data_IF_193064579816
#
_entry.id   IF_193064579816
#
_cell.length_a   1.000
_cell.length_b   1.000
_cell.length_c   1.000
_cell.angle_alpha   90.00
_cell.angle_beta   90.00
_cell.angle_gamma   90.00
#
_symmetry.space_group_name_H-M   'P 1'
#
loop_
_entity.id
_entity.type
_entity.pdbx_description
1 polymer ?
#
# COMPACT_ATOMS: atom_id res chain seq x y z
N UNK A 1 -9.09 -11.76 -34.95
CA UNK A 1 -8.21 -10.42 -35.39
C UNK A 1 -8.33 -9.11 -34.63
N UNK A 2 -6.89 -8.97 -33.91
CA UNK A 2 -7.06 -7.95 -32.42
C UNK A 2 -7.83 -6.44 -33.46
N UNK A 3 -8.61 -5.70 -33.87
CA UNK A 3 -8.05 -4.42 -33.58
C UNK A 3 -7.96 -3.91 -32.68
N UNK A 4 -6.25 -3.53 -32.54
CA UNK A 4 -5.66 -2.39 -31.26
C UNK A 4 -6.80 -1.30 -31.59
N UNK A 5 -7.33 0.13 -30.75
CA UNK A 5 -7.53 0.72 -31.00
C UNK A 5 -6.10 1.59 -30.82
N UNK A 6 -6.06 2.21 -32.37
CA UNK A 6 -4.32 2.92 -32.44
C UNK A 6 -4.79 4.38 -32.71
N UNK A 7 -6.23 5.19 -32.23
CA UNK A 7 -6.35 6.46 -32.64
C UNK A 7 -6.13 7.03 -31.64
N UNK A 8 -5.98 7.23 -30.57
CA UNK A 8 -4.80 7.90 -29.03
C UNK A 8 -3.91 7.80 -28.99
N UNK A 9 -2.91 8.45 -28.83
CA UNK A 9 -1.62 8.37 -28.10
C UNK A 9 -1.67 9.56 -26.84
N UNK A 10 -0.30 9.18 -26.48
CA UNK A 10 0.53 9.95 -25.09
C UNK A 10 0.00 11.40 -25.60
N UNK A 11 -0.17 11.70 -26.82
CA UNK A 11 -0.20 12.99 -27.34
C UNK A 11 -1.73 13.85 -27.35
N UNK A 12 -2.87 12.91 -27.13
CA UNK A 12 -4.36 12.85 -27.59
C UNK A 12 -4.57 13.64 -26.64
N UNK A 13 -5.25 14.86 -26.51
CA UNK A 13 -6.19 16.25 -26.02
C UNK A 13 -6.63 15.31 -25.02
N UNK A 14 -7.31 15.86 -24.02
CA UNK A 14 -8.27 15.48 -22.74
C UNK A 14 -9.61 15.67 -24.19
N UNK A 15 -10.52 15.32 -23.98
CA UNK A 15 -12.12 15.46 -24.52
C UNK A 15 -13.11 16.16 -23.77
N UNK A 16 -12.61 16.38 -22.34
CA UNK A 16 -13.27 17.97 -21.20
C UNK A 16 -13.24 19.00 -22.10
N UNK A 17 -14.22 19.80 -22.26
CA UNK A 17 -14.55 21.38 -22.73
C UNK A 17 -13.02 21.91 -22.33
N UNK A 18 -12.48 22.72 -22.87
CA UNK A 18 -11.28 23.57 -22.37
C UNK A 18 -10.06 23.33 -21.60
N UNK A 19 -9.95 21.66 -21.54
CA UNK A 19 -8.59 21.14 -21.07
C UNK A 19 -8.08 20.80 -21.94
N UNK A 20 -6.81 21.18 -22.17
CA UNK A 20 -5.69 21.22 -23.00
C UNK A 20 -3.99 20.11 -22.33
N UNK A 21 -4.89 19.30 -21.46
CA UNK A 21 -4.26 17.99 -20.56
C UNK A 21 -4.39 16.59 -21.69
N UNK A 22 -3.21 16.39 -21.87
CA UNK A 22 -2.46 14.75 -22.51
C UNK A 22 -3.59 13.96 -21.58
N UNK A 23 -4.21 12.95 -22.43
CA UNK A 23 -5.31 11.87 -22.04
C UNK A 23 -4.36 10.88 -20.75
N UNK A 24 -5.13 10.04 -20.29
CA UNK A 24 -4.74 9.63 -19.11
C UNK A 24 -3.89 8.24 -19.69
N UNK A 25 -3.03 7.32 -19.57
CA UNK A 25 -2.31 6.41 -20.22
C UNK A 25 -3.20 4.73 -19.28
N UNK A 26 -4.46 4.25 -19.31
CA UNK A 26 -4.44 3.43 -18.80
C UNK A 26 -2.86 1.90 -18.07
N UNK A 27 -3.45 1.35 -16.76
CA UNK A 27 -2.61 0.52 -17.06
C UNK A 27 -2.04 -0.64 -17.96
N UNK A 28 -3.01 -1.17 -18.81
CA UNK A 28 -3.02 -2.23 -19.57
C UNK A 28 -2.66 -1.35 -21.24
N UNK A 29 -1.64 -0.06 -20.96
CA UNK A 29 -1.05 0.76 -22.19
C UNK A 29 -2.41 1.39 -22.87
N UNK A 30 -3.80 1.24 -22.80
CA UNK A 30 -4.51 2.27 -23.52
C UNK A 30 -4.60 3.27 -23.35
N UNK A 31 -4.91 4.07 -24.12
CA UNK A 31 -5.41 5.98 -23.74
C UNK A 31 -7.01 6.23 -24.01
N UNK A 32 -7.28 6.59 -22.66
CA UNK A 32 -8.21 7.23 -22.00
C UNK A 32 -8.85 8.24 -23.18
N UNK A 33 -10.35 8.76 -23.09
CA UNK A 33 -11.02 10.20 -23.81
C UNK A 33 -10.09 11.16 -22.97
N UNK A 34 -9.74 10.68 -21.35
CA UNK A 34 -9.82 12.33 -20.70
C UNK A 34 -8.42 12.16 -19.56
N UNK A 35 -7.80 13.40 -19.76
CA UNK A 35 -6.73 13.32 -18.81
C UNK A 35 -7.25 12.46 -17.42
N UNK A 36 -8.06 12.33 -16.99
CA UNK A 36 -8.46 11.94 -15.40
C UNK A 36 -9.52 11.61 -14.97
N UNK A 37 -9.81 10.87 -13.88
CA UNK A 37 -11.27 10.33 -13.40
C UNK A 37 -12.58 11.54 -13.10
N UNK A 38 -11.67 12.74 -13.30
CA UNK A 38 -12.40 14.00 -12.28
C UNK A 38 -13.19 14.22 -13.70
N UNK A 39 -12.36 14.83 -14.88
CA UNK A 39 -13.03 15.20 -16.05
C UNK A 39 -13.92 14.22 -16.52
N UNK A 40 -13.21 12.76 -16.69
CA UNK A 40 -14.08 11.83 -17.14
C UNK A 40 -15.48 11.92 -16.34
N UNK A 41 -15.65 12.14 -14.86
CA UNK A 41 -16.60 12.07 -14.05
C UNK A 41 -17.97 13.08 -14.22
N UNK A 42 -16.99 14.51 -14.62
CA UNK A 42 -17.59 15.63 -15.04
C UNK A 42 -18.50 15.94 -16.20
N UNK A 43 -17.82 15.18 -17.06
CA UNK A 43 -18.68 14.91 -18.46
C UNK A 43 -20.03 14.56 -17.97
N UNK A 44 -20.21 13.34 -16.92
CA UNK A 44 -21.34 12.45 -16.90
C UNK A 44 -22.49 13.72 -16.25
N UNK A 45 -22.05 14.61 -15.26
CA UNK A 45 -22.58 15.47 -14.60
C UNK A 45 -23.20 16.76 -15.53
N UNK A 46 -22.36 16.75 -16.58
CA UNK A 46 -22.98 18.45 -17.21
C UNK A 46 -24.10 18.39 -17.80
N UNK A 47 -24.90 19.25 -17.61
CA UNK A 47 -26.41 19.52 -18.39
C UNK A 47 -26.13 20.57 -19.35
N UNK A 48 -25.15 20.04 -20.87
CA UNK A 48 -25.14 20.55 -21.89
C UNK A 48 -26.37 19.98 -22.96
N UNK A 49 -26.95 20.55 -23.40
CA UNK A 49 -28.14 19.88 -24.02
C UNK A 49 -28.09 19.38 -25.15
N UNK A 50 -27.64 18.07 -25.22
CA UNK A 50 -26.93 17.31 -26.21
C UNK A 50 -27.34 15.92 -26.22
N UNK A 51 -28.94 15.21 -26.71
CA UNK A 51 -28.82 13.81 -26.90
C UNK A 51 -28.03 12.98 -27.33
N UNK A 52 -26.61 12.93 -26.61
CA UNK A 52 -25.81 11.94 -26.62
C UNK A 52 -25.78 10.68 -26.34
N UNK A 53 -26.09 9.73 -27.06
CA UNK A 53 -26.55 8.28 -27.21
C UNK A 53 -25.88 7.92 -25.79
N UNK A 54 -26.73 6.92 -25.45
CA UNK A 54 -26.00 5.90 -24.01
C UNK A 54 -25.68 4.57 -24.36
N UNK A 55 -24.76 3.93 -23.98
CA UNK A 55 -24.19 2.52 -23.89
C UNK A 55 -25.24 1.52 -23.89
N UNK A 56 -25.64 0.55 -25.31
CA UNK A 56 -26.91 -0.28 -25.30
C UNK A 56 -26.29 -1.02 -23.83
N UNK A 57 -25.62 -1.72 -23.92
CA UNK A 57 -25.34 -2.82 -22.58
C UNK A 57 -25.12 -1.68 -21.36
N UNK A 58 -24.58 -1.25 -20.95
CA UNK A 58 -24.76 -0.91 -19.54
C UNK A 58 -25.81 0.79 -19.08
N UNK A 59 -26.30 1.04 -20.20
CA UNK A 59 -27.20 2.14 -19.86
C UNK A 59 -26.49 3.36 -19.08
N UNK A 60 -25.46 3.43 -18.66
CA UNK A 60 -24.71 4.37 -17.55
C UNK A 60 -23.77 5.36 -18.12
N UNK A 61 -22.88 4.90 -18.97
CA UNK A 61 -21.83 5.42 -19.80
C UNK A 61 -22.41 6.33 -21.44
N UNK A 62 -21.85 7.08 -21.72
CA UNK A 62 -21.79 7.47 -23.16
C UNK A 62 -21.49 6.57 -23.91
N UNK A 63 -22.22 6.65 -25.01
CA UNK A 63 -21.46 5.71 -26.54
C UNK A 63 -20.16 6.59 -26.84
N UNK A 64 -19.20 5.26 -27.33
CA UNK A 64 -17.89 5.36 -27.80
C UNK A 64 -18.40 6.27 -29.14
N UNK A 65 -17.05 7.85 -29.27
CA UNK A 65 -17.35 8.50 -30.18
C UNK A 65 -15.98 8.32 -30.69
N UNK A 66 -15.74 7.56 -32.15
CA UNK A 66 -14.11 7.53 -32.98
C UNK A 66 -14.38 8.10 -34.51
N UNK A 67 -13.66 9.45 -34.90
CA UNK A 67 -13.63 9.70 -35.80
C UNK A 67 -15.04 10.55 -36.37
N UNK A 68 -15.78 11.30 -35.33
CA UNK A 68 -16.92 11.72 -35.73
C UNK A 68 -18.12 10.54 -36.02
N UNK A 69 -18.08 9.28 -35.80
CA UNK A 69 -19.25 8.19 -35.67
C UNK A 69 -19.17 8.17 -34.08
N UNK A 70 -20.21 7.78 -33.63
CA UNK A 70 -21.48 7.28 -32.82
C UNK A 70 -21.38 5.90 -32.50
N UNK A 71 -20.64 4.91 -32.06
CA UNK A 71 -20.93 3.96 -32.27
C UNK A 71 -21.71 3.18 -30.92
N UNK A 72 -22.38 1.95 -30.46
CA UNK A 72 -23.35 1.31 -29.70
C UNK A 72 -22.97 1.52 -28.32
N UNK A 73 -21.88 1.62 -27.98
CA UNK A 73 -21.33 0.54 -26.83
C UNK A 73 -20.24 2.08 -26.36
N UNK A 74 -20.38 2.11 -24.91
CA UNK A 74 -19.22 2.89 -24.28
C UNK A 74 -17.47 2.52 -24.61
N UNK A 75 -17.30 1.33 -24.65
CA UNK A 75 -16.13 0.51 -24.73
C UNK A 75 -16.37 -0.74 -25.59
N UNK A 76 -15.10 -1.31 -26.02
CA UNK A 76 -15.38 -2.90 -26.20
C UNK A 76 -15.78 -3.91 -25.37
N UNK A 77 -15.69 -3.81 -24.23
CA UNK A 77 -15.82 -4.89 -22.75
C UNK A 77 -17.47 -4.79 -23.17
N UNK A 78 -18.07 -3.70 -23.18
CA UNK A 78 -19.43 -3.67 -23.30
C UNK A 78 -20.28 -3.92 -24.75
N UNK A 79 -19.37 -3.59 -25.93
CA UNK A 79 -19.42 -4.28 -26.87
C UNK A 79 -19.89 -6.07 -27.14
N UNK A 80 -18.71 -6.54 -25.95
CA UNK A 80 -18.31 -7.92 -26.38
C UNK A 80 -19.85 -8.23 -24.92
N UNK A 81 -19.74 -8.06 -24.19
CA UNK A 81 -20.45 -8.51 -22.96
C UNK A 81 -21.87 -8.81 -23.47
N UNK A 82 -22.29 -7.54 -24.02
CA UNK A 82 -23.91 -7.23 -24.48
C UNK A 82 -23.88 -8.23 -25.89
N UNK A 83 -22.90 -8.71 -26.51
CA UNK A 83 -23.13 -10.23 -28.15
C UNK A 83 -22.57 -11.07 -27.11
N UNK A 84 -22.62 -11.47 -25.95
CA UNK A 84 -22.24 -12.63 -24.93
C UNK A 84 -23.56 -13.06 -24.48
N UNK A 85 -24.64 -12.18 -24.19
CA UNK A 85 -25.90 -11.89 -23.79
C UNK A 85 -26.88 -11.94 -24.74
N UNK A 86 -26.66 -12.61 -25.89
CA UNK A 86 -27.11 -12.21 -26.78
C UNK A 86 -28.15 -11.32 -27.49
N UNK A 87 -27.69 -9.95 -27.38
CA UNK A 87 -28.17 -8.44 -27.84
C UNK A 87 -29.01 -8.25 -26.29
N UNK A 88 -28.96 -8.86 -25.09
CA UNK A 88 -29.63 -8.23 -24.18
C UNK A 88 -28.45 -7.73 -23.16
N UNK A 89 -29.23 -6.13 -22.91
CA UNK A 89 -28.37 -5.35 -21.62
C UNK A 89 -28.46 -5.95 -20.51
N UNK A 90 -26.92 -5.63 -19.71
CA UNK A 90 -26.85 -5.80 -18.66
C UNK A 90 -27.73 -5.26 -17.62
N UNK A 91 -28.60 -6.12 -16.67
CA UNK A 91 -29.59 -5.98 -15.81
C UNK A 91 -29.00 -4.64 -15.09
N UNK A 92 -29.28 -3.68 -14.77
CA UNK A 92 -29.29 -2.44 -14.13
C UNK A 92 -29.04 -3.08 -12.60
N UNK A 93 -28.17 -2.57 -11.29
CA UNK A 93 -28.13 -2.87 -10.12
C UNK A 93 -29.52 -2.74 -9.41
N UNK A 94 -30.85 -3.08 -8.77
CA UNK A 94 -31.62 -3.09 -8.02
C UNK A 94 -31.45 -1.88 -7.59
N UNK A 95 -32.10 -0.67 -7.83
CA UNK A 95 -32.75 0.84 -7.41
C UNK A 95 -33.12 0.50 -5.45
N UNK A 96 -32.71 1.51 -4.82
CA UNK A 96 -33.16 1.19 -3.74
C UNK A 96 -34.82 1.61 -3.23
N UNK A 97 -35.67 1.00 -3.03
CA UNK A 97 -37.17 0.44 -2.51
C UNK A 97 -37.39 2.19 -2.43
N UNK A 98 -38.14 2.85 -2.94
CA UNK A 98 -39.11 4.03 -2.29
C UNK A 98 -40.06 4.08 -1.79
N UNK A 99 -40.45 4.23 -0.72
CA UNK A 99 -41.92 4.12 -0.20
C UNK A 99 -42.62 5.44 -0.29
N UNK A 100 -43.79 5.46 0.02
CA UNK A 100 -44.63 6.48 -1.14
C UNK A 100 -44.89 7.62 -0.33
N UNK A 101 -45.23 8.81 -1.59
CA UNK A 101 -45.21 10.38 -1.53
C UNK A 101 -47.11 10.72 -0.59
N UNK A 102 -46.67 11.61 0.12
CA UNK A 102 -47.47 12.43 0.79
C UNK A 102 -47.38 13.66 0.20
N UNK A 103 -48.42 14.22 -0.51
CA UNK A 103 -48.51 16.04 -0.61
C UNK A 103 -48.07 17.02 -0.42
N UNK A 104 -47.50 17.86 -0.40
CA UNK A 104 -47.33 19.35 0.15
C UNK A 104 -46.51 20.33 -0.85
N UNK A 105 -46.83 21.17 -1.05
CA UNK A 105 -46.65 22.75 -1.54
C UNK A 105 -45.03 23.02 -1.40
N UNK A 106 -44.96 23.47 -2.61
CA UNK A 106 -43.31 24.17 -3.12
C UNK A 106 -43.23 25.01 -1.81
N UNK A 107 -42.09 25.15 -1.46
CA UNK A 107 -41.09 26.14 -1.02
C UNK A 107 -39.60 25.21 -1.19
N UNK A 108 -38.86 26.50 -1.84
CA UNK A 108 -37.33 26.96 -1.70
C UNK A 108 -36.73 26.32 -1.26
N UNK A 109 -36.70 24.95 -0.81
CA UNK A 109 -35.34 23.94 -0.30
C UNK A 109 -33.92 24.25 -0.74
N UNK A 110 -33.18 25.27 -0.19
CA UNK A 110 -31.58 25.52 -0.58
C UNK A 110 -31.17 23.90 -0.27
N UNK A 111 -30.26 23.71 -0.93
CA UNK A 111 -29.33 22.34 -1.50
C UNK A 111 -28.44 22.20 0.14
N UNK A 112 -29.08 21.99 1.01
CA UNK A 112 -28.18 21.55 2.25
C UNK A 112 -27.45 20.84 1.63
N UNK A 113 -25.68 20.84 0.76
CA UNK A 113 -24.60 20.31 1.24
C UNK A 113 -24.34 19.90 2.39
N UNK A 114 -24.36 18.76 3.55
CA UNK A 114 -23.71 19.11 4.62
C UNK A 114 -22.37 19.51 4.84
N UNK A 115 -22.18 20.61 5.21
CA UNK A 115 -20.87 21.27 5.33
C UNK A 115 -20.60 20.93 6.48
N UNK A 116 -19.47 19.44 6.59
CA UNK A 116 -18.73 19.29 7.52
C UNK A 116 -18.25 20.54 8.06
N UNK A 117 -18.12 20.11 9.93
CA UNK A 117 -18.07 21.62 10.68
C UNK A 117 -16.63 20.68 11.16
N UNK A 118 -15.88 21.87 11.67
CA UNK A 118 -14.62 21.50 12.60
C UNK A 118 -14.68 20.65 13.12
N UNK A 119 -13.61 19.72 13.88
CA UNK A 119 -13.99 18.35 14.54
C UNK A 119 -13.19 19.10 15.96
N UNK A 120 -13.14 20.02 15.85
CA UNK A 120 -12.60 20.59 17.46
C UNK A 120 -14.49 21.41 18.29
N UNK A 121 -14.25 20.67 19.24
CA UNK A 121 -15.50 20.59 20.19
C UNK A 121 -15.91 22.19 20.02
N UNK A 122 -15.36 23.17 20.03
CA UNK A 122 -15.82 24.47 20.47
C UNK A 122 -15.65 25.33 18.81
N UNK A 123 -15.99 24.74 17.68
CA UNK A 123 -15.77 25.26 16.14
C UNK A 123 -16.56 24.86 15.41
N UNK A 124 -17.90 25.50 14.70
CA UNK A 124 -18.66 24.98 14.14
C UNK A 124 -17.94 25.98 12.11
N UNK A 125 -16.64 26.59 12.21
CA UNK A 125 -16.44 26.52 11.17
C UNK A 125 -16.28 25.59 10.07
N UNK A 126 -16.81 25.60 8.56
CA UNK A 126 -16.38 24.69 7.85
C UNK A 126 -15.26 23.79 7.86
N UNK A 127 -15.10 22.80 7.46
CA UNK A 127 -13.62 21.92 6.89
C UNK A 127 -12.81 22.95 5.90
N UNK A 128 -11.65 23.18 6.72
CA UNK A 128 -10.75 23.48 5.39
C UNK A 128 -10.60 22.35 4.31
N UNK A 129 -10.15 23.01 3.10
CA UNK A 129 -9.76 22.40 1.84
C UNK A 129 -8.55 22.53 1.25
N UNK A 130 -8.14 21.56 1.08
CA UNK A 130 -6.41 21.92 0.42
C UNK A 130 -6.43 22.38 -1.03
N UNK A 131 -5.80 22.69 -1.87
CA UNK A 131 -5.45 23.41 -3.60
C UNK A 131 -6.15 21.61 -3.98
N UNK A 132 -5.09 20.46 -3.56
CA UNK A 132 -5.83 19.02 -4.25
C UNK A 132 -7.30 18.79 -4.27
N UNK A 133 -8.36 19.81 -3.55
CA UNK A 133 -9.62 19.21 -3.01
C UNK A 133 -9.72 18.41 -1.68
N UNK A 134 -8.83 17.96 -0.97
CA UNK A 134 -9.10 17.43 0.12
C UNK A 134 -9.40 17.92 1.22
N UNK A 135 -10.92 17.49 1.73
CA UNK A 135 -11.14 18.07 3.13
C UNK A 135 -10.04 17.35 4.13
N UNK A 136 -9.95 18.63 5.06
CA UNK A 136 -9.36 18.64 6.22
C UNK A 136 -10.46 17.65 6.95
N UNK A 137 -10.31 17.75 8.68
CA UNK A 137 -11.08 17.65 9.70
C UNK A 137 -11.32 18.81 10.58
N UNK A 138 -10.35 19.78 9.87
CA UNK A 138 -10.55 21.22 10.91
C UNK A 138 -10.39 22.15 10.19
N UNK A 139 -11.05 23.74 10.64
CA UNK A 139 -11.28 24.87 9.45
C UNK A 139 -10.28 26.10 9.35
N UNK A 140 -8.87 25.39 10.03
CA UNK A 140 -8.01 26.02 9.84
C UNK A 140 -6.65 25.57 9.95
N UNK A 141 -5.27 25.91 9.34
CA UNK A 141 -4.09 25.23 9.74
C UNK A 141 -4.05 25.40 11.18
N UNK A 142 -4.32 26.89 12.04
CA UNK A 142 -4.27 26.89 13.40
C UNK A 142 -5.16 25.83 14.20
N UNK A 143 -5.94 25.40 13.74
CA UNK A 143 -7.15 24.25 14.39
C UNK A 143 -6.37 22.82 14.34
N UNK A 144 -5.69 22.44 13.22
CA UNK A 144 -4.97 21.48 12.81
C UNK A 144 -4.26 21.48 13.44
N UNK A 145 -2.90 22.38 13.76
CA UNK A 145 -1.90 22.01 14.77
C UNK A 145 -2.70 21.80 16.35
N UNK A 146 -3.37 22.82 16.93
CA UNK A 146 -4.03 22.59 18.09
C UNK A 146 -4.80 21.26 18.27
N UNK A 147 -4.84 20.59 16.73
CA UNK A 147 -5.45 19.20 17.53
C UNK A 147 -4.39 18.04 17.44
N UNK A 148 -3.20 18.51 17.11
CA UNK A 148 -1.81 17.71 17.93
C UNK A 148 -1.92 17.76 18.70
N UNK A 149 -2.29 19.10 19.42
CA UNK A 149 -1.33 19.27 20.74
C UNK A 149 -2.13 18.72 21.69
N UNK A 150 -3.68 18.60 21.11
CA UNK A 150 -4.81 17.74 21.90
C UNK A 150 -4.69 16.09 21.81
N UNK A 151 -3.86 15.30 21.03
CA UNK A 151 -3.35 14.20 21.03
C UNK A 151 -3.72 13.60 19.75
N UNK A 152 -4.54 14.44 18.63
CA UNK A 152 -4.36 13.71 17.28
C UNK A 152 -3.23 13.52 16.43
N UNK A 153 -3.78 12.16 15.76
CA UNK A 153 -2.29 11.33 15.03
C UNK A 153 -1.08 12.52 14.27
N UNK A 154 -0.44 12.77 14.07
CA UNK A 154 0.69 13.97 13.51
C UNK A 154 1.13 13.30 12.26
N UNK A 155 0.96 14.19 11.28
CA UNK A 155 1.82 13.52 10.17
C UNK A 155 2.80 12.94 10.33
N UNK A 156 3.23 11.92 9.43
CA UNK A 156 4.44 11.60 9.58
C UNK A 156 5.65 11.70 9.09
N UNK A 157 5.79 12.79 8.33
CA UNK A 157 6.11 13.74 7.80
C UNK A 157 6.68 15.41 8.01
N UNK A 158 5.90 16.02 8.35
CA UNK A 158 6.01 17.60 8.73
C UNK A 158 5.73 17.85 10.43
N UNK A 159 5.23 16.50 11.03
CA UNK A 159 4.90 16.22 12.64
C UNK A 159 3.94 18.00 13.50
N UNK A 160 3.78 18.46 11.91
CA UNK A 160 2.81 20.11 12.52
C UNK A 160 1.10 19.85 12.54
N UNK A 161 0.55 18.93 11.57
CA UNK A 161 -0.85 19.12 10.88
C UNK A 161 -0.81 17.40 11.59
N UNK A 162 -2.20 17.17 11.36
CA UNK A 162 -3.11 15.41 11.65
C UNK A 162 -3.25 15.44 10.40
N UNK A 163 -2.87 13.82 10.35
CA UNK A 163 -2.92 12.63 9.44
C UNK A 163 -4.61 13.32 8.97
N UNK A 164 -4.67 12.66 7.64
CA UNK A 164 -5.91 12.98 7.08
C UNK A 164 -6.32 11.79 6.61
N UNK A 165 -8.02 11.76 6.20
CA UNK A 165 -9.01 10.84 6.18
C UNK A 165 -8.50 10.93 3.68
N UNK A 166 -8.45 9.76 3.98
CA UNK A 166 -8.40 9.63 2.32
C UNK A 166 -9.62 8.71 1.55
N UNK A 167 -10.09 8.72 1.10
CA UNK A 167 -11.27 7.44 0.73
C UNK A 167 -11.49 6.35 2.27
N UNK A 168 -12.43 7.14 3.19
CA UNK A 168 -12.39 6.60 4.56
C UNK A 168 -11.05 5.89 5.34
N UNK A 169 -9.73 6.03 4.26
CA UNK A 169 -8.53 5.67 5.27
C UNK A 169 -7.57 6.26 5.75
N UNK A 170 -7.24 6.50 6.99
CA UNK A 170 -6.10 7.74 7.48
C UNK A 170 -4.84 7.39 6.51
N UNK A 171 -4.42 8.38 6.39
CA UNK A 171 -3.25 8.83 5.77
C UNK A 171 -1.94 8.60 6.68
N UNK A 172 -0.91 8.32 6.28
CA UNK A 172 0.13 8.80 7.14
C UNK A 172 0.23 10.02 6.94
N UNK A 173 -0.26 11.08 6.57
CA UNK A 173 0.34 12.39 6.23
C UNK A 173 -1.03 13.40 6.06
N UNK A 174 -0.42 14.42 6.58
CA UNK A 174 -1.60 15.97 6.40
C UNK A 174 -2.44 16.33 5.20
N UNK A 175 -1.24 16.35 3.88
CA UNK A 175 -1.31 16.55 2.53
C UNK A 175 -0.51 15.88 1.90
N UNK A 176 -1.54 15.76 0.42
CA UNK A 176 -0.45 15.14 -0.91
C UNK A 176 1.14 15.89 -0.89
N UNK A 177 1.27 17.25 -0.78
CA UNK A 177 2.42 17.54 -0.44
C UNK A 177 3.38 16.50 0.39
N UNK A 178 3.08 16.61 1.86
CA UNK A 178 3.69 15.89 2.53
C UNK A 178 3.77 14.36 2.22
N UNK A 179 2.88 13.61 1.22
CA UNK A 179 3.20 12.37 0.79
C UNK A 179 4.06 12.52 -0.37
N UNK A 180 4.20 13.18 -0.97
CA UNK A 180 4.80 13.53 -2.02
C UNK A 180 6.50 13.35 -2.10
N UNK A 181 6.64 14.43 -1.32
CA UNK A 181 7.62 14.51 -0.56
C UNK A 181 8.82 13.92 0.08
N UNK A 182 8.08 12.52 1.03
CA UNK A 182 8.44 11.05 1.16
C UNK A 182 8.27 10.07 0.30
N UNK A 183 7.93 10.58 -0.72
CA UNK A 183 8.11 9.32 -2.01
C UNK A 183 9.24 9.72 -3.09
N UNK A 184 9.61 11.27 -2.94
CA UNK A 184 10.92 11.65 -4.21
C UNK A 184 12.11 11.17 -2.47
N UNK A 185 11.73 11.51 -1.50
CA UNK A 185 12.83 11.28 -0.83
C UNK A 185 13.16 9.55 -0.46
N UNK A 186 12.33 8.88 -1.13
CA UNK A 186 12.49 7.30 -0.55
C UNK A 186 13.67 6.84 -1.89
N UNK A 187 14.69 5.69 -0.76
CA UNK A 187 14.50 5.50 0.49
C UNK A 187 14.68 5.94 1.18
N UNK A 188 13.36 6.20 2.18
CA UNK A 188 13.61 6.70 3.70
C UNK A 188 12.85 6.31 4.73
N UNK A 189 12.79 6.57 6.22
CA UNK A 189 12.25 6.04 7.12
C UNK A 189 11.80 7.25 8.50
N UNK A 190 10.84 7.12 8.69
CA UNK A 190 9.98 8.26 9.20
C UNK A 190 9.49 7.53 10.77
N UNK A 191 9.87 8.62 12.06
CA UNK A 191 9.88 8.05 13.19
C UNK A 191 8.46 7.79 13.53
N UNK A 192 7.72 6.68 14.31
CA UNK A 192 6.66 6.41 14.64
C UNK A 192 6.56 6.89 16.62
N UNK A 193 5.36 7.44 16.51
CA UNK A 193 5.21 8.07 17.55
C UNK A 193 4.98 7.01 18.63
N UNK A 194 5.22 6.90 20.00
CA UNK A 194 5.08 5.77 20.60
C UNK A 194 3.38 5.34 21.18
N UNK A 195 2.68 6.79 20.87
CA UNK A 195 1.23 7.19 21.16
C UNK A 195 0.67 6.89 19.27
N UNK A 196 1.44 6.83 18.78
CA UNK A 196 0.77 6.07 17.28
C UNK A 196 -0.02 4.92 17.00
N UNK A 197 -0.97 4.72 16.67
CA UNK A 197 -1.65 3.55 16.68
C UNK A 197 -0.79 2.54 15.59
N UNK A 198 -0.09 2.68 14.94
CA UNK A 198 0.88 1.82 14.02
C UNK A 198 2.11 1.37 15.01
N UNK A 199 2.48 2.26 15.72
CA UNK A 199 3.79 2.06 16.96
C UNK A 199 3.19 0.99 17.64
N UNK A 200 1.69 1.22 18.20
CA UNK A 200 1.07 0.50 18.93
C UNK A 200 0.81 -1.12 18.25
N UNK A 201 0.41 -1.19 17.05
CA UNK A 201 0.06 -2.87 16.43
C UNK A 201 1.63 -3.22 16.17
N UNK A 202 2.61 -2.17 15.58
CA UNK A 202 3.37 -3.61 15.21
C UNK A 202 4.17 -3.42 16.74
N UNK A 203 4.09 -2.92 18.06
CA UNK A 203 4.79 -3.35 19.27
C UNK A 203 3.89 -4.77 19.72
N UNK A 204 2.55 -4.74 19.54
CA UNK A 204 1.40 -5.81 19.96
C UNK A 204 1.85 -7.17 18.73
N UNK A 205 2.49 -6.76 17.96
CA UNK A 205 2.44 -8.01 17.23
C UNK A 205 3.95 -8.87 17.51
N UNK A 206 4.90 -7.88 17.62
CA UNK A 206 5.99 -8.51 18.46
C UNK A 206 5.86 -9.29 19.34
N UNK A 207 5.43 -8.65 20.55
CA UNK A 207 4.93 -9.15 21.78
C UNK A 207 4.16 -10.46 21.56
N UNK A 208 3.10 -10.78 21.11
CA UNK A 208 2.16 -11.73 21.02
C UNK A 208 2.89 -12.82 19.94
N UNK A 209 3.74 -12.23 19.17
CA UNK A 209 5.15 -13.35 18.65
C UNK A 209 6.20 -13.66 19.12
N UNK A 210 6.41 -13.28 20.86
CA UNK A 210 7.61 -13.60 21.11
C UNK A 210 7.39 -15.20 21.87
N UNK A 211 7.78 -16.33 21.32
CA UNK A 211 7.67 -17.50 21.89
C UNK A 211 8.61 -18.31 22.67
N UNK A 212 10.09 -18.14 22.58
CA UNK A 212 11.13 -18.54 23.43
C UNK A 212 10.85 -18.26 24.89
N UNK A 213 11.54 -19.33 25.44
CA UNK A 213 10.81 -19.33 27.22
C UNK A 213 12.37 -17.64 27.29
N UNK A 214 12.17 -16.45 27.21
CA UNK A 214 13.15 -15.77 27.45
C UNK A 214 12.55 -14.53 27.70
N UNK A 215 13.39 -13.75 28.96
CA UNK A 215 12.74 -12.08 28.52
C UNK A 215 12.41 -11.62 27.03
N UNK A 216 11.23 -10.64 26.87
CA UNK A 216 10.34 -9.96 26.36
C UNK A 216 11.12 -8.66 26.28
N UNK A 217 12.32 -8.38 24.56
CA UNK A 217 12.56 -7.18 25.02
C UNK A 217 11.55 -6.33 24.69
N UNK A 218 12.22 -4.97 25.70
CA UNK A 218 11.47 -4.01 25.59
C UNK A 218 11.59 -2.91 24.15
N UNK A 219 10.51 -2.39 22.91
CA UNK A 219 10.74 -1.96 21.76
C UNK A 219 10.69 -0.49 22.40
N UNK A 220 11.96 -0.07 21.85
CA UNK A 220 12.47 1.54 22.45
C UNK A 220 11.87 2.50 20.85
N UNK A 221 11.95 2.00 19.65
CA UNK A 221 11.37 2.83 18.66
C UNK A 221 11.14 1.89 17.13
N UNK A 222 10.10 2.75 16.88
CA UNK A 222 9.54 1.84 15.22
C UNK A 222 9.92 3.01 14.30
N UNK A 223 10.37 2.92 13.35
CA UNK A 223 10.23 3.45 12.01
C UNK A 223 9.85 2.36 11.22
N UNK A 224 8.50 3.44 10.08
CA UNK A 224 7.86 2.99 8.88
C UNK A 224 8.82 3.36 8.00
N UNK A 225 9.59 2.71 7.22
CA UNK A 225 10.14 2.20 6.28
C UNK A 225 9.46 3.15 4.90
N UNK A 226 9.93 3.85 3.93
CA UNK A 226 8.82 4.22 2.56
C UNK A 226 10.15 3.51 1.36
N UNK A 227 9.88 2.73 0.87
CA UNK A 227 10.93 1.84 -0.50
C UNK A 227 10.65 2.60 -1.33
N UNK A 228 11.99 2.76 -2.06
CA UNK A 228 11.84 3.52 -3.25
C UNK A 228 10.24 3.29 -4.23
N UNK A 229 9.93 3.97 -5.42
CA UNK A 229 8.78 3.73 -6.13
C UNK A 229 8.68 2.02 -6.86
N UNK A 230 10.56 1.89 -7.82
CA UNK A 230 10.55 1.05 -8.50
C UNK A 230 10.49 -0.41 -7.61
N UNK A 231 11.06 -0.50 -6.48
CA UNK A 231 10.96 -1.81 -5.66
C UNK A 231 9.25 -1.73 -4.90
N UNK A 232 8.96 -0.91 -4.96
CA UNK A 232 7.04 -0.61 -4.47
C UNK A 232 6.74 -1.97 -5.40
N UNK A 233 7.10 -0.92 -6.65
CA UNK A 233 5.62 -1.16 -8.28
C UNK A 233 6.15 -2.61 -8.38
N UNK A 234 7.44 -3.01 -8.08
CA UNK A 234 7.82 -4.69 -8.14
C UNK A 234 6.86 -5.73 -7.17
N UNK A 235 7.32 -4.95 -6.24
CA UNK A 235 5.94 -6.16 -4.86
C UNK A 235 4.99 -5.90 -5.30
N UNK A 236 4.29 -4.82 -5.55
CA UNK A 236 2.91 -4.55 -5.75
C UNK A 236 2.26 -5.75 -7.21
N UNK A 237 3.46 -5.37 -8.44
CA UNK A 237 3.08 -6.22 -9.16
C UNK A 237 3.25 -7.75 -9.23
N UNK A 238 4.33 -7.99 -8.30
CA UNK A 238 4.40 -9.57 -7.81
C UNK A 238 2.94 -10.31 -7.18
N UNK A 239 2.65 -9.15 -6.00
CA UNK A 239 2.03 -9.35 -4.84
C UNK A 239 -0.07 -9.50 -6.44
N UNK A 240 -0.16 -8.64 -6.97
CA UNK A 240 -0.93 -9.00 -8.05
C UNK A 240 -1.51 -10.48 -8.77
N UNK A 241 0.33 -10.39 -9.19
CA UNK A 241 0.56 -11.91 -9.69
C UNK A 241 -0.29 -12.73 -9.62
N UNK A 242 0.17 -13.16 -8.09
CA UNK A 242 -0.30 -14.14 -7.35
C UNK A 242 -1.62 -14.39 -6.62
N UNK A 243 -2.22 -13.10 -6.94
CA UNK A 243 -3.66 -13.29 -6.12
C UNK A 243 -4.49 -13.28 -7.40
N UNK A 244 -3.63 -13.03 -8.51
CA UNK A 244 -4.59 -13.44 -10.07
C UNK A 244 -4.36 -14.88 -10.24
N UNK A 245 -3.20 -15.23 -9.82
CA UNK A 245 -2.68 -16.69 -10.07
C UNK A 245 -3.49 -17.64 -8.98
N UNK A 246 -3.69 -17.54 -8.00
CA UNK A 246 -4.45 -18.58 -7.21
C UNK A 246 -5.63 -18.14 -6.33
N UNK A 247 -6.24 -16.63 -6.61
CA UNK A 247 -7.49 -16.53 -6.01
C UNK A 247 -7.21 -16.12 -5.00
N UNK A 248 -5.90 -16.11 -3.68
CA UNK A 248 -6.45 -15.89 -2.68
C UNK A 248 -5.97 -14.07 -2.65
N UNK A 249 -6.88 -13.62 -1.58
CA UNK A 249 -6.90 -12.29 -2.00
C UNK A 249 -5.66 -11.17 -0.75
N UNK A 250 -5.48 -10.72 -1.56
CA UNK A 250 -3.90 -9.81 -1.45
C UNK A 250 -2.52 -10.85 -1.88
N UNK A 251 -2.84 -11.61 -2.74
CA UNK A 251 -1.88 -12.81 -2.78
C UNK A 251 -1.27 -13.43 -1.52
N UNK A 252 -1.94 -13.31 -0.63
CA UNK A 252 -1.92 -14.24 0.99
C UNK A 252 -0.43 -13.51 1.61
N UNK A 253 -0.41 -11.91 1.41
CA UNK A 253 0.49 -11.23 1.91
C UNK A 253 0.36 -11.72 3.68
N UNK A 254 1.39 -11.65 3.81
CA UNK A 254 1.52 -12.28 5.34
C UNK A 254 2.23 -11.09 5.92
N UNK A 255 2.77 -10.15 6.96
CA UNK A 255 3.74 -9.73 7.91
C UNK A 255 4.33 -10.81 8.33
N UNK A 256 5.76 -10.60 8.48
CA UNK A 256 7.22 -11.54 9.23
C UNK A 256 7.78 -10.77 9.16
N UNK A 257 9.00 -11.34 10.55
CA UNK A 257 10.07 -11.03 11.38
C UNK A 257 10.94 -11.22 10.45
N UNK A 258 11.98 -10.93 10.68
CA UNK A 258 13.15 -10.77 9.85
C UNK A 258 14.80 -10.08 10.67
N UNK A 259 15.58 -10.67 11.10
CA UNK A 259 16.22 -10.67 12.11
C UNK A 259 17.78 -10.78 11.40
N UNK A 260 18.40 -9.77 11.52
CA UNK A 260 19.82 -9.80 10.33
C UNK A 260 21.00 -8.84 10.99
N UNK A 261 22.62 -8.75 10.59
CA UNK A 261 23.51 -8.16 10.79
C UNK A 261 23.19 -6.43 10.54
N UNK A 262 23.52 -5.71 11.91
CA UNK A 262 23.36 -4.85 11.98
C UNK A 262 24.92 -3.94 12.22
N UNK A 263 25.51 -3.33 11.48
CA UNK A 263 26.73 -2.47 11.72
C UNK A 263 26.88 -1.01 12.00
N UNK A 264 25.95 -0.50 11.99
CA UNK A 264 25.17 1.19 11.94
C UNK A 264 24.70 1.44 13.09
N UNK A 265 24.42 2.90 13.72
CA UNK A 265 23.56 3.37 14.55
C UNK A 265 22.64 3.67 14.09
N UNK A 266 21.95 3.76 12.76
CA UNK A 266 20.50 3.74 12.42
C UNK A 266 19.30 3.66 12.48
N UNK A 267 18.75 4.95 12.81
CA UNK A 267 17.64 5.16 13.86
C UNK A 267 17.53 5.13 15.56
N UNK A 268 18.91 4.84 15.96
CA UNK A 268 18.87 4.86 17.72
C UNK A 268 18.32 5.94 18.21
N UNK A 269 18.39 7.41 17.15
CA UNK A 269 17.78 8.59 17.34
C UNK A 269 16.92 9.02 16.42
N UNK A 270 16.18 10.11 16.62
CA UNK A 270 15.12 10.78 15.10
C UNK A 270 16.09 11.23 14.30
N UNK A 271 17.19 11.87 14.81
CA UNK A 271 17.92 12.43 13.84
C UNK A 271 19.41 11.66 12.88
N UNK A 272 19.52 10.17 13.39
CA UNK A 272 20.39 9.16 13.00
C UNK A 272 19.57 8.28 11.77
N UNK A 273 19.06 9.05 10.45
CA UNK A 273 18.61 8.84 9.65
C UNK A 273 19.28 8.24 8.37
N UNK A 274 20.23 8.67 8.17
CA UNK A 274 20.90 8.64 7.07
C UNK A 274 21.80 6.79 7.09
N UNK A 275 21.66 6.28 6.28
CA UNK A 275 22.24 5.37 5.76
C UNK A 275 23.49 5.39 5.33
N UNK A 276 24.28 4.32 5.77
CA UNK A 276 25.60 3.93 6.21
C UNK A 276 26.09 3.79 4.48
N UNK A 277 27.32 4.13 4.10
CA UNK A 277 27.98 3.71 2.99
C UNK A 277 28.42 2.81 2.59
N UNK A 278 28.18 1.29 3.49
CA UNK A 278 28.84 0.12 3.56
C UNK A 278 28.68 0.10 1.55
N UNK A 279 29.66 -0.19 1.13
CA UNK A 279 29.43 -0.73 -0.38
C UNK A 279 29.19 -2.39 -0.02
N UNK A 280 28.38 -2.62 -1.24
CA UNK A 280 27.73 -4.05 -1.17
C UNK A 280 28.66 -5.35 -0.85
N UNK A 281 29.89 -4.97 -0.42
CA UNK A 281 31.19 -6.31 -0.13
C UNK A 281 31.21 -6.48 1.25
N UNK A 282 31.05 -5.14 1.91
CA UNK A 282 31.42 -4.85 3.44
C UNK A 282 29.95 -5.58 3.78
N UNK A 283 29.74 -7.13 3.98
CA UNK A 283 28.87 -7.66 4.97
C UNK A 283 29.02 -7.31 6.67
N UNK A 284 29.15 -5.63 7.01
CA UNK A 284 28.93 -5.46 8.68
C UNK A 284 28.18 -4.96 8.84
N UNK A 285 27.53 -4.37 7.53
CA UNK A 285 25.87 -3.94 8.28
C UNK A 285 24.45 -4.74 7.06
N UNK A 286 23.98 -5.22 6.86
CA UNK A 286 22.85 -5.72 6.13
C UNK A 286 21.49 -4.72 6.48
N UNK A 287 21.23 -3.98 7.82
CA UNK A 287 19.91 -3.01 7.45
C UNK A 287 20.11 -2.14 6.83
N UNK A 288 21.02 -1.29 6.53
CA UNK A 288 20.75 0.06 5.30
C UNK A 288 21.03 -0.70 3.94
N UNK A 289 21.44 -1.82 3.46
CA UNK A 289 21.21 -2.30 2.25
C UNK A 289 19.67 -3.01 2.02
N UNK A 290 19.20 -3.56 3.04
CA UNK A 290 17.67 -4.19 2.93
C UNK A 290 17.09 -2.96 2.41
N UNK A 291 16.94 -1.62 3.41
CA UNK A 291 16.18 -0.64 3.33
C UNK A 291 16.16 0.25 2.25
N UNK A 292 17.63 -0.19 1.38
CA UNK A 292 17.71 0.82 0.06
C UNK A 292 17.52 0.40 -0.91
N UNK A 293 17.06 -1.14 -1.02
CA UNK A 293 16.72 -1.87 -2.47
C UNK A 293 16.14 -3.17 -1.95
N UNK A 294 15.33 -3.15 -0.99
CA UNK A 294 15.20 -4.04 -0.57
C UNK A 294 15.80 -5.52 -0.05
N UNK A 295 15.27 -6.84 -0.04
CA UNK A 295 15.44 -7.74 0.47
C UNK A 295 16.11 -8.17 -0.97
N UNK A 296 17.40 -9.41 -0.92
CA UNK A 296 18.07 -10.05 -2.20
C UNK A 296 18.30 -11.38 -2.04
N UNK A 297 17.35 -11.97 -2.96
CA UNK A 297 17.66 -13.75 -2.97
C UNK A 297 19.65 -13.96 -3.50
N UNK A 298 20.02 -13.34 -3.60
CA UNK A 298 21.73 -13.31 -4.09
C UNK A 298 22.36 -13.32 -2.81
N UNK A 299 21.78 -12.75 -2.00
CA UNK A 299 22.06 -12.59 -0.60
C UNK A 299 22.16 -13.85 0.40
N UNK A 300 21.41 -14.58 -0.39
CA UNK A 300 20.49 -15.89 0.76
C UNK A 300 21.88 -16.58 0.72
N UNK A 301 22.60 -17.65 1.94
CA UNK A 301 23.61 -18.31 1.51
C UNK A 301 24.78 -17.58 2.20
N UNK A 302 25.36 -16.32 2.36
CA UNK A 302 25.83 -15.67 2.55
C UNK A 302 27.04 -15.65 4.12
N UNK A 303 25.64 -15.66 5.00
CA UNK A 303 26.10 -15.64 6.39
C UNK A 303 26.09 -16.84 6.69
N UNK A 304 25.22 -17.64 6.41
CA UNK A 304 24.86 -19.09 6.72
C UNK A 304 24.77 -20.23 5.78
N UNK A 305 25.30 -20.78 5.37
CA UNK A 305 25.62 -21.81 4.27
C UNK A 305 24.35 -22.44 4.43
N UNK A 306 24.43 -22.93 5.75
CA UNK A 306 22.89 -24.33 5.86
C UNK A 306 21.62 -23.02 6.20
N UNK A 307 20.91 -23.45 5.13
CA UNK A 307 19.50 -23.09 5.36
C UNK A 307 18.22 -24.30 5.10
N UNK A 308 17.63 -24.48 6.32
CA UNK A 308 16.55 -25.58 6.08
C UNK A 308 16.02 -25.82 4.83
N UNK A 309 15.66 -25.09 4.23
CA UNK A 309 15.00 -25.02 2.89
C UNK A 309 15.52 -23.94 1.83
N UNK A 310 16.88 -24.19 1.84
CA UNK A 310 18.24 -24.43 0.74
C UNK A 310 17.96 -22.60 0.36
N UNK A 311 18.27 -22.18 -0.57
CA UNK A 311 19.01 -20.81 -1.15
C UNK A 311 17.32 -19.87 -1.13
N UNK A 312 16.96 -19.83 0.04
CA UNK A 312 15.82 -18.55 0.00
C UNK A 312 15.84 -17.45 1.12
N UNK A 313 15.03 -16.16 1.06
CA UNK A 313 14.51 -15.20 1.68
C UNK A 313 14.28 -16.03 3.41
N UNK A 314 14.22 -16.35 4.27
CA UNK A 314 13.75 -16.67 4.99
C UNK A 314 13.32 -15.52 6.34
N UNK A 315 12.59 -15.57 6.61
CA UNK A 315 11.10 -14.99 7.81
C UNK A 315 10.75 -15.89 8.48
N UNK A 316 9.70 -14.99 9.94
CA UNK A 316 9.79 -16.12 10.62
C UNK A 316 8.14 -15.38 11.19
N UNK A 317 6.76 -16.12 11.67
CA UNK A 317 5.79 -15.53 12.09
C UNK A 317 6.39 -15.20 13.65
N UNK A 318 7.43 -15.67 13.84
CA UNK A 318 7.64 -15.96 15.59
C UNK A 318 8.93 -14.50 16.01
N UNK A 319 8.77 -13.53 16.22
CA UNK A 319 9.20 -12.21 16.51
C UNK A 319 10.50 -13.27 17.30
N UNK A 320 10.76 -13.91 18.47
CA UNK A 320 11.98 -14.59 19.24
C UNK A 320 12.77 -15.36 18.22
N UNK A 321 11.93 -16.10 17.54
CA UNK A 321 12.75 -16.46 16.05
C UNK A 321 13.88 -16.26 14.88
N UNK A 322 13.06 -14.71 15.00
CA UNK A 322 13.84 -14.03 13.72
C UNK A 322 14.61 -12.94 14.60
N UNK A 323 15.23 -13.12 16.32
CA UNK A 323 15.73 -12.59 17.00
C UNK A 323 16.82 -13.39 17.11
N UNK A 324 17.26 -14.47 17.33
CA UNK A 324 18.34 -15.46 17.58
C UNK A 324 19.28 -15.04 15.62
N UNK A 325 18.75 -14.40 15.12
CA UNK A 325 19.27 -13.73 13.72
C UNK A 325 19.66 -12.72 13.87
N UNK A 326 19.53 -11.76 14.35
CA UNK A 326 19.91 -10.35 14.91
C UNK A 326 21.55 -10.18 15.14
N UNK A 327 22.38 -9.57 14.71
CA UNK A 327 23.44 -9.76 15.36
C UNK A 327 23.76 -7.80 15.43
N UNK A 328 24.78 -7.32 16.71
CA UNK A 328 24.59 -5.92 16.69
C UNK A 328 26.03 -5.82 17.15
N UNK A 329 26.91 -5.06 15.09
CA UNK A 329 28.20 -5.14 15.50
C UNK A 329 28.96 -3.81 15.52
N UNK A 330 27.46 -2.81 16.11
CA UNK A 330 28.39 -1.65 16.56
C UNK A 330 27.87 -1.19 17.80
N UNK A 331 28.55 -0.07 18.79
CA UNK A 331 28.60 0.50 19.96
C UNK A 331 27.18 0.75 19.98
N UNK A 332 25.53 0.15 20.13
CA UNK A 332 24.55 0.48 20.31
C UNK A 332 24.02 -0.20 21.53
N UNK A 333 22.97 0.30 22.23
CA UNK A 333 22.26 -0.51 23.08
C UNK A 333 21.22 -1.01 22.45
N UNK A 334 20.92 -0.61 21.64
CA UNK A 334 19.63 -1.45 20.79
C UNK A 334 20.08 -2.63 19.69
N UNK A 335 19.46 -3.54 19.43
CA UNK A 335 19.18 -4.42 18.56
C UNK A 335 18.10 -3.93 17.40
N UNK A 336 17.98 -4.35 16.16
CA UNK A 336 17.30 -3.54 15.21
C UNK A 336 16.78 -5.05 14.13
N UNK A 337 15.37 -4.90 14.20
CA UNK A 337 14.62 -5.98 13.70
C UNK A 337 13.76 -5.73 12.94
N UNK A 338 13.70 -6.11 11.01
CA UNK A 338 12.69 -6.24 10.46
C UNK A 338 11.46 -6.38 10.81
N UNK A 339 10.01 -5.66 10.41
CA UNK A 339 8.73 -6.87 10.01
C UNK A 339 8.11 -6.32 8.16
N UNK A 340 8.55 -7.46 7.74
CA UNK A 340 7.91 -6.80 6.56
C UNK A 340 6.96 -7.73 5.76
N UNK A 341 6.34 -6.84 4.66
CA UNK A 341 4.99 -7.66 3.97
C UNK A 341 6.06 -8.77 3.09
N UNK A 342 5.20 -9.63 2.87
CA UNK A 342 6.07 -11.30 2.23
C UNK A 342 4.44 -11.75 1.37
N UNK A 343 4.97 -11.94 0.57
CA UNK A 343 3.52 -12.63 -0.30
C UNK A 343 3.69 -13.78 -0.40
N UNK A 344 3.26 -14.72 0.44
CA UNK A 344 3.16 -16.29 0.81
C UNK A 344 2.56 -16.92 -0.14
N UNK A 345 1.54 -16.30 -1.32
CA UNK A 345 0.75 -16.85 -2.54
C UNK A 345 0.17 -18.97 -1.42
N UNK A 346 0.73 -19.41 -2.62
CA UNK A 346 0.14 -21.06 -2.07
C UNK A 346 1.28 -21.65 -1.53
N UNK A 347 1.05 -21.68 -0.34
CA UNK A 347 2.09 -22.06 0.78
C UNK A 347 2.67 -23.58 0.84
N UNK A 348 3.97 -24.27 0.83
CA UNK A 348 4.15 -25.44 0.77
C UNK A 348 4.07 -25.75 2.57
N UNK A 349 3.81 -26.45 3.07
CA UNK A 349 4.30 -26.93 4.52
C UNK A 349 5.09 -28.17 4.67
N UNK A 350 6.31 -27.96 5.17
CA UNK A 350 6.95 -28.88 5.29
C UNK A 350 7.32 -29.02 6.77
N UNK A 351 8.15 -30.11 7.01
CA UNK A 351 7.94 -30.61 8.46
C UNK A 351 9.21 -31.22 8.69
N UNK A 352 10.39 -31.60 7.29
CA UNK A 352 11.52 -32.15 6.95
C UNK A 352 12.53 -30.92 6.51
N UNK A 353 13.84 -30.67 6.94
CA UNK A 353 14.41 -30.00 6.16
C UNK A 353 14.98 -30.72 4.38
N UNK A 354 14.37 -29.63 4.09
CA UNK A 354 14.88 -29.78 2.60
C UNK A 354 16.04 -28.28 1.71
N UNK A 355 17.36 -29.07 2.09
CA UNK A 355 18.14 -28.22 2.14
C UNK A 355 18.68 -27.75 0.73
N UNK A 356 18.40 -28.58 -0.21
CA UNK A 356 18.90 -28.08 -1.88
C UNK A 356 17.48 -27.30 -2.42
N UNK A 357 16.59 -26.91 -2.14
CA UNK A 357 15.38 -25.91 -2.47
C UNK A 357 16.47 -24.74 -3.20
N UNK A 358 16.14 -24.15 -4.34
CA UNK A 358 16.17 -23.25 -4.46
C UNK A 358 15.17 -22.01 -5.27
N UNK A 359 14.24 -22.88 -5.64
CA UNK A 359 12.88 -22.34 -5.92
C UNK A 359 11.80 -23.11 -4.61
N UNK A 360 10.41 -22.63 -4.51
CA UNK A 360 9.17 -23.14 -4.24
C UNK A 360 8.97 -24.55 -4.54
N UNK A 361 8.20 -25.80 -4.03
CA UNK A 361 8.47 -26.57 -4.70
C UNK A 361 6.97 -26.38 -5.47
N UNK A 362 6.82 -27.70 -6.38
CA UNK A 362 6.03 -27.71 -7.76
C UNK A 362 4.76 -26.94 -7.90
N UNK A 363 3.96 -26.04 -7.89
CA UNK A 363 2.71 -25.45 -7.65
C UNK A 363 2.19 -24.75 -6.21
N UNK A 364 3.62 -24.24 -5.94
CA UNK A 364 3.68 -23.47 -4.49
C UNK A 364 4.57 -22.59 -4.83
N UNK A 365 4.28 -21.39 -3.82
CA UNK A 365 4.82 -20.00 -4.50
C UNK A 365 5.90 -19.64 -3.44
N UNK A 366 5.75 -20.28 -1.86
CA UNK A 366 6.27 -20.21 -0.67
C UNK A 366 6.72 -21.26 -0.16
N UNK A 367 7.71 -21.60 0.91
CA UNK A 367 7.48 -22.62 1.93
C UNK A 367 7.75 -22.18 3.26
N UNK A 368 7.01 -23.00 4.04
CA UNK A 368 6.69 -23.10 5.68
C UNK A 368 7.42 -23.84 6.56
N UNK A 369 8.16 -23.90 7.16
CA UNK A 369 8.74 -24.83 8.15
C UNK A 369 7.70 -24.93 8.85
N UNK A 370 7.13 -26.54 9.70
CA UNK A 370 5.83 -26.25 10.67
C UNK A 370 6.77 -26.84 11.65
N UNK A 371 6.63 -26.04 13.00
CA UNK A 371 7.01 -27.21 14.12
C UNK A 371 6.88 -28.29 14.28
N UNK A 372 7.72 -28.99 14.88
CA UNK A 372 7.18 -30.38 15.76
C UNK A 372 8.20 -31.62 15.39
N UNK A 373 8.81 -31.38 14.03
CA UNK A 373 9.87 -32.38 14.10
C UNK A 373 11.37 -31.96 13.87
N UNK A 374 11.68 -31.22 12.86
CA UNK A 374 12.72 -30.58 13.11
C UNK A 374 13.25 -29.53 13.27
N UNK A 375 12.11 -28.63 13.56
CA UNK A 375 12.00 -27.50 13.99
C UNK A 375 11.06 -27.15 15.26
N UNK A 376 11.61 -26.16 15.90
CA UNK A 376 11.21 -25.64 17.28
C UNK A 376 10.22 -24.27 17.24
N UNK A 377 10.41 -23.56 16.06
CA UNK A 377 9.58 -22.51 15.53
C UNK A 377 9.58 -22.49 13.94
N UNK A 378 8.26 -21.78 13.67
CA UNK A 378 8.01 -21.85 12.57
C UNK A 378 9.60 -20.95 11.33
N UNK A 379 9.18 -20.78 10.16
CA UNK A 379 10.37 -20.43 8.96
C UNK A 379 9.58 -20.22 8.02
N UNK A 380 9.47 -18.89 7.27
CA UNK A 380 8.36 -18.68 6.16
C UNK A 380 9.80 -18.17 4.96
N UNK A 381 9.45 -18.72 3.84
CA UNK A 381 10.51 -18.40 2.80
C UNK A 381 10.52 -18.68 1.68
N UNK A 382 10.53 -17.56 0.90
CA UNK A 382 10.23 -16.89 -0.46
C UNK A 382 11.55 -16.67 -1.33
N UNK A 383 11.71 -17.54 -2.47
CA UNK A 383 12.63 -17.27 -3.41
C UNK A 383 12.28 -16.26 -4.15
N UNK A 384 12.30 -15.24 -4.54
CA UNK A 384 11.89 -14.02 -5.28
C UNK A 384 12.26 -12.94 -4.62
N UNK A 385 13.29 -11.69 -5.27
CA UNK A 385 13.36 -10.09 -4.65
C UNK A 385 11.54 -9.97 -4.24
N UNK A 386 10.94 -10.08 -5.70
CA UNK A 386 9.54 -9.04 -5.61
C UNK A 386 8.73 -9.87 -4.46
N UNK A 387 8.80 -11.04 -3.44
CA UNK A 387 8.06 -11.42 -2.84
C UNK A 387 8.30 -10.90 -1.67
N UNK A 388 8.77 -9.98 -1.51
CA UNK A 388 9.22 -9.43 0.17
C UNK A 388 9.69 -7.84 -0.12
N UNK A 389 9.09 -6.92 1.29
CA UNK A 389 9.72 -5.70 0.97
C UNK A 389 9.37 -5.74 2.70
N UNK A 390 10.55 -4.42 3.12
CA UNK A 390 10.95 -3.72 4.24
C UNK A 390 9.57 -3.18 4.73
N UNK A 391 8.78 -3.16 5.72
CA UNK A 391 7.74 -2.37 6.08
C UNK A 391 7.65 -1.44 7.41
N UNK A 392 8.83 -1.93 8.54
CA UNK A 392 8.83 -1.09 9.82
C UNK A 392 10.09 -1.55 10.58
N UNK A 393 11.11 -1.10 10.76
CA UNK A 393 12.27 -1.19 11.50
C UNK A 393 12.04 -0.80 12.72
N UNK A 394 11.83 -2.49 13.66
CA UNK A 394 11.52 -1.72 15.09
C UNK A 394 13.55 -2.15 15.65
N UNK A 395 13.81 -1.05 16.79
CA UNK A 395 14.83 -0.97 17.55
C UNK A 395 14.09 -1.75 19.19
N UNK A 396 14.89 -2.29 19.50
CA UNK A 396 14.65 -3.24 20.90
C UNK A 396 15.74 -3.31 21.84
N UNK A 397 15.64 -3.52 23.60
CA UNK A 397 16.22 -3.41 24.20
C UNK A 397 17.67 -4.74 24.17
N UNK A 398 18.58 -4.98 24.25
CA UNK A 398 19.63 -5.89 24.72
C UNK A 398 18.80 -6.44 25.92
N UNK A 399 18.14 -7.69 26.12
CA UNK A 399 18.44 -8.44 26.92
C UNK A 399 19.45 -8.94 27.56
N UNK A 400 19.79 -8.23 29.04
CA UNK A 400 20.76 -9.18 29.57
C UNK A 400 20.75 -10.45 29.79
N UNK A 401 21.88 -11.69 28.78
CA UNK A 401 21.80 -13.13 29.32
C UNK A 401 22.33 -12.96 30.44
#
# INVERSE_FOLDING_TARGET
MMCRDRSRSKDTICAFPDCLRNVWKDPDGSFSAFCGKQHRNAMISHPVGTNIPVCKNCQVKPVYNGNGQFYNFCGVRCGRDFQKRGGHPAVPPPEPISSPEVGGSLELASTLVSQKSCSLQTCDRPVWVDDSGTESEYCSNQHRSLAVELGAEACLNCKKFPKILVSGKRSDFCSDTCKQSVIDSAPTMLDLDTNDKQFLNVSNQFLDAWKHPSEVPNIFKIWKIYNKKSDNDRFERYRLLIERKTGLANGNTCRRWHGTKRGCTLGDTSNRTSFCCSDDDDDSCCVCPIIQRSFKLEKSGTRYTFGRFGRGIYTSATSSKADSYVQQNCFSIYKAMFLSDVVMGKTAKMKRDNTVLTEPPQGYDSVVGEPGLALNYDESIVYKDDAIRPASLGLKTQVKI
#
